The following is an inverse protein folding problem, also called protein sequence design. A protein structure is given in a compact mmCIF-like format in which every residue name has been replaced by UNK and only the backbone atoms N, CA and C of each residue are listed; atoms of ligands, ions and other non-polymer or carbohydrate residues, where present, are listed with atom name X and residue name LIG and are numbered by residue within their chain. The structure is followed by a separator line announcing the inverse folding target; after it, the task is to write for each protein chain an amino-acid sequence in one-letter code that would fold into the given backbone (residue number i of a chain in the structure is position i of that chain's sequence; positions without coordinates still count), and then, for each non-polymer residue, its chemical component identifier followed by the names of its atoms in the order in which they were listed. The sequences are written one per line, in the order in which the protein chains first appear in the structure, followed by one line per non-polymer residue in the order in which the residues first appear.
data_IF_388104028657
#
_entry.id   IF_388104028657
#
_cell.length_a   1.000
_cell.length_b   1.000
_cell.length_c   1.000
_cell.angle_alpha   90.00
_cell.angle_beta   90.00
_cell.angle_gamma   90.00
#
_symmetry.space_group_name_H-M   'P 1'
#
loop_
_entity.id
_entity.type
_entity.pdbx_description
1 polymer ?
#
# COMPACT_ATOMS: atom_id res chain seq x y z
N UNK A 1 21.69 1.13 -3.14
CA UNK A 1 20.99 0.25 -3.16
C UNK A 1 19.21 0.34 -3.15
N UNK A 2 18.66 -0.52 -4.10
CA UNK A 2 17.22 -0.36 -4.05
C UNK A 2 16.80 -0.90 -2.96
N UNK A 3 15.78 -0.23 -2.57
CA UNK A 3 15.33 -1.06 -1.05
C UNK A 3 13.81 -2.11 -1.51
N UNK A 4 14.12 -3.55 -0.82
CA UNK A 4 12.83 -3.96 -1.04
C UNK A 4 11.54 -3.33 -1.17
N UNK A 5 10.33 -4.00 -1.63
CA UNK A 5 8.98 -3.59 -1.82
C UNK A 5 8.29 -4.43 -1.19
N UNK A 6 7.42 -3.99 -0.42
CA UNK A 6 6.49 -4.76 -0.13
C UNK A 6 4.85 -4.60 -0.55
N UNK A 7 4.13 -5.19 -1.11
CA UNK A 7 2.65 -4.38 -1.57
C UNK A 7 1.94 -5.18 -1.22
N UNK A 8 0.71 -4.39 -0.68
CA UNK A 8 -0.90 -4.40 0.24
C UNK A 8 -1.30 -4.36 -1.16
N UNK A 9 -2.41 -5.12 -0.85
CA UNK A 9 -3.72 -4.89 -2.16
C UNK A 9 -4.87 -5.23 -0.92
N UNK A 10 -5.54 -4.06 -0.57
CA UNK A 10 -6.28 -3.92 0.30
C UNK A 10 -8.06 -3.05 -0.24
N UNK A 11 -8.92 -3.61 0.29
CA UNK A 11 -10.06 -3.09 0.41
C UNK A 11 -10.33 -1.86 1.05
N UNK A 12 -9.85 -1.81 2.43
CA UNK A 12 -10.62 -0.67 3.09
C UNK A 12 -9.68 -0.71 4.36
N UNK A 13 -8.92 0.78 4.23
CA UNK A 13 -7.78 1.25 5.45
C UNK A 13 -8.93 1.00 6.69
N UNK A 14 -7.66 0.30 7.45
CA UNK A 14 -7.82 0.35 8.78
C UNK A 14 -7.04 0.75 9.76
N UNK A 15 -6.81 1.57 11.10
CA UNK A 15 -5.79 2.42 11.83
C UNK A 15 -5.34 1.05 11.93
N UNK A 16 -5.43 -0.02 12.62
CA UNK A 16 -4.46 -1.24 13.30
C UNK A 16 -3.77 -1.89 12.11
N UNK A 17 -4.00 -1.98 11.17
CA UNK A 17 -3.11 -2.08 9.60
C UNK A 17 -2.31 -0.93 9.38
N UNK A 18 -2.23 0.11 9.55
CA UNK A 18 -1.66 1.49 9.44
C UNK A 18 -0.41 1.54 10.41
N UNK A 19 -0.89 0.98 12.07
CA UNK A 19 0.13 1.18 12.48
C UNK A 19 1.30 -0.02 12.33
N UNK A 20 0.78 -1.54 11.85
CA UNK A 20 1.24 -2.57 11.56
C UNK A 20 2.33 -1.82 10.37
N UNK A 21 1.80 -1.07 9.20
CA UNK A 21 2.77 -0.96 8.21
C UNK A 21 3.66 0.15 8.86
N UNK A 22 3.13 1.22 9.65
CA UNK A 22 4.29 2.12 10.28
C UNK A 22 5.37 1.82 10.93
N UNK A 23 5.10 0.30 11.76
CA UNK A 23 6.22 -0.48 11.90
C UNK A 23 7.42 -0.60 11.56
N UNK A 24 6.39 -1.71 10.40
CA UNK A 24 7.14 -2.75 9.36
C UNK A 24 8.34 -2.10 8.76
N UNK A 25 8.22 -0.34 8.48
CA UNK A 25 8.92 0.53 7.50
C UNK A 25 9.99 1.22 8.90
N UNK A 26 9.15 1.29 9.84
CA UNK A 26 10.83 1.64 11.00
C UNK A 26 11.54 0.45 11.34
N UNK A 27 11.10 -0.72 11.45
CA UNK A 27 11.80 -1.89 11.63
C UNK A 27 12.53 -2.53 11.04
N UNK A 28 12.22 -2.52 9.59
CA UNK A 28 13.05 -2.50 8.20
C UNK A 28 13.46 -1.47 7.14
N UNK A 29 14.52 -2.04 6.76
CA UNK A 29 15.05 -1.08 5.21
C UNK A 29 13.91 -1.27 4.20
N UNK A 30 12.65 -1.33 3.98
CA UNK A 30 11.61 -1.96 3.10
C UNK A 30 11.03 -0.05 2.26
N UNK A 31 10.47 -0.26 1.57
CA UNK A 31 9.07 0.94 0.96
C UNK A 31 7.87 -0.57 1.04
N UNK A 32 6.90 0.32 1.23
CA UNK A 32 5.56 -0.39 1.53
C UNK A 32 4.82 0.18 0.46
N UNK A 33 4.43 -0.33 -0.51
CA UNK A 33 2.98 0.02 -1.75
C UNK A 33 1.79 -0.24 -1.43
N UNK A 34 0.66 -0.06 -1.01
CA UNK A 34 -0.56 -0.02 -0.59
C UNK A 34 -1.27 0.52 -1.98
N UNK A 35 -1.93 -0.39 -2.47
CA UNK A 35 -3.29 -0.04 -3.44
C UNK A 35 -4.71 -0.50 -2.78
N UNK A 36 -5.28 0.52 -2.51
CA UNK A 36 -6.31 0.67 -1.63
C UNK A 36 -7.87 0.93 -2.96
N UNK A 37 -9.11 1.07 -2.63
CA UNK A 37 -10.16 1.51 -3.02
C UNK A 37 -10.18 2.57 -2.40
N UNK A 38 -11.61 3.94 -2.89
CA UNK A 38 -11.57 5.16 -2.23
C UNK A 38 -11.92 5.08 -0.86
N UNK A 39 -11.29 5.99 0.26
CA UNK A 39 -12.00 5.72 1.07
C UNK A 39 -12.73 6.63 1.43
N UNK A 40 -14.41 5.88 1.90
CA UNK A 40 -15.90 6.67 2.09
C UNK A 40 -15.25 7.56 2.80
N UNK A 41 -16.27 8.69 1.77
CA UNK A 41 -16.09 10.55 2.00
C UNK A 41 -16.18 10.88 2.90
N UNK A 42 -17.16 9.72 4.19
CA UNK A 42 -17.66 9.83 5.33
C UNK A 42 -17.06 9.66 6.61
N UNK A 43 -15.50 9.68 6.48
CA UNK A 43 -14.41 9.04 7.39
C UNK A 43 -13.15 9.60 6.35
N UNK A 44 -12.79 11.20 6.65
CA UNK A 44 -11.58 11.55 6.23
C UNK A 44 -10.48 11.00 6.80
N UNK A 45 -10.12 10.02 6.77
CA UNK A 45 -8.41 9.27 7.35
C UNK A 45 -7.79 10.32 7.12
N UNK A 46 -6.85 11.25 7.74
CA UNK A 46 -5.87 12.04 7.30
C UNK A 46 -4.75 10.99 7.88
N UNK A 47 -4.12 10.36 6.68
CA UNK A 47 -3.18 9.85 7.05
C UNK A 47 -1.85 10.30 7.07
N UNK A 48 -1.27 10.37 8.14
CA UNK A 48 0.15 10.51 8.53
C UNK A 48 0.81 9.56 8.40
N UNK A 49 1.59 9.16 7.20
CA UNK A 49 2.75 7.92 6.81
C UNK A 49 4.11 8.17 6.54
N UNK A 50 4.63 7.62 7.12
CA UNK A 50 6.31 7.67 7.21
C UNK A 50 6.16 7.94 5.37
N UNK A 51 7.66 8.03 5.01
CA UNK A 51 7.88 8.82 4.03
C UNK A 51 7.96 7.27 2.43
N UNK A 52 8.50 6.49 3.15
CA UNK A 52 8.38 5.01 2.87
C UNK A 52 6.97 4.33 2.01
N UNK A 53 6.32 4.95 2.82
CA UNK A 53 4.61 4.62 2.50
C UNK A 53 4.00 5.05 1.18
N UNK A 54 3.77 4.46 0.38
CA UNK A 54 3.43 4.56 -0.94
C UNK A 54 1.71 4.48 -1.27
N UNK A 55 0.79 5.15 -1.15
CA UNK A 55 -0.48 4.99 -1.60
C UNK A 55 -0.94 5.23 -3.15
N UNK A 56 -1.86 4.34 -3.47
CA UNK A 56 -2.07 4.00 -4.97
C UNK A 56 -3.91 3.70 -4.71
N UNK A 57 -4.26 4.71 -5.03
CA UNK A 57 -5.67 4.79 -5.21
C UNK A 57 -5.98 3.87 -6.37
N UNK A 58 -7.20 2.41 -6.72
CA UNK A 58 -7.35 1.65 -7.13
C UNK A 58 -8.55 1.99 -8.21
N UNK A 59 -8.88 3.40 -8.17
CA UNK A 59 -9.77 3.70 -9.45
C UNK A 59 -8.85 4.64 -10.03
N UNK A 60 -7.18 4.48 -10.14
CA UNK A 60 -6.47 5.00 -10.89
C UNK A 60 -5.83 4.76 -11.88
N UNK A 61 -6.37 3.50 -12.14
CA UNK A 61 -5.88 2.42 -12.53
C UNK A 61 -6.60 1.49 -13.43
N UNK A 62 -6.80 0.99 -14.51
CA UNK A 62 -7.61 -0.25 -15.12
C UNK A 62 -6.56 -1.39 -14.64
N UNK A 63 -7.48 -2.93 -14.69
CA UNK A 63 -6.53 -4.17 -14.33
C UNK A 63 -5.34 -4.49 -14.83
N UNK A 64 -5.30 -3.92 -16.19
CA UNK A 64 -3.57 -4.00 -17.16
C UNK A 64 -2.26 -3.15 -16.63
N UNK A 65 -3.41 -2.24 -16.12
CA UNK A 65 -2.03 -0.84 -15.56
C UNK A 65 -1.83 -1.15 -14.19
N UNK A 66 -2.42 -1.92 -13.58
CA UNK A 66 -1.91 -2.23 -11.95
C UNK A 66 -1.46 -3.63 -12.21
N UNK A 67 -1.37 -4.23 -12.95
CA UNK A 67 -0.98 -5.53 -12.83
C UNK A 67 0.37 -5.42 -13.18
N UNK A 68 0.66 -4.04 -14.28
CA UNK A 68 1.84 -3.84 -14.73
C UNK A 68 2.63 -3.04 -13.87
N UNK A 69 1.69 -2.11 -12.86
CA UNK A 69 2.51 -1.67 -11.91
C UNK A 69 3.30 -2.57 -10.85
N UNK A 70 2.19 -2.93 -10.49
CA UNK A 70 2.89 -4.36 -9.45
C UNK A 70 3.53 -5.06 -9.87
N UNK A 71 3.85 -5.82 -11.28
CA UNK A 71 5.00 -6.04 -11.67
C UNK A 71 6.32 -5.24 -11.93
N UNK A 72 6.27 -4.42 -11.87
CA UNK A 72 7.46 -3.76 -11.52
C UNK A 72 8.06 -2.63 -10.51
N UNK A 73 7.27 -2.83 -10.12
CA UNK A 73 7.66 -2.66 -8.22
C UNK A 73 9.19 -4.15 -8.12
N UNK A 74 8.49 -5.31 -8.94
CA UNK A 74 8.89 -6.45 -8.52
C UNK A 74 9.10 -7.05 -6.86
N UNK A 75 7.84 -6.99 -5.89
CA UNK A 75 8.08 -6.79 -4.84
C UNK A 75 8.49 -7.97 -3.84
N UNK A 76 8.70 -8.05 -3.09
CA UNK A 76 9.67 -9.23 -2.27
C UNK A 76 9.07 -9.61 -1.54
N UNK A 77 7.27 -9.48 -1.23
CA UNK A 77 6.25 -10.05 -0.25
C UNK A 77 4.90 -9.18 -0.99
N UNK A 78 3.94 -9.41 -1.58
CA UNK A 78 2.51 -9.40 -1.86
C UNK A 78 1.62 -9.99 -1.16
N UNK A 79 0.72 -9.30 -0.36
CA UNK A 79 -0.98 -9.68 0.47
C UNK A 79 -1.96 -9.39 -0.74
N UNK A 80 -2.73 -9.77 -0.55
CA UNK A 80 -3.97 -9.81 -1.09
C UNK A 80 -5.14 -10.39 -0.32
N UNK A 81 -5.59 -9.15 0.46
CA UNK A 81 -6.25 -9.27 1.81
C UNK A 81 -7.75 -8.48 1.30
N UNK A 82 -8.71 -9.00 1.02
CA UNK A 82 -10.02 -8.61 0.72
C UNK A 82 -10.25 -8.17 -0.41
N UNK A 83 -9.29 -8.13 -1.49
CA UNK A 83 -8.44 -7.72 -3.03
C UNK A 83 -10.17 -8.37 -3.78
#
# INVERSE_FOLDING_TARGET
MKRPAVLFLYTELAPYFLAGVERLVRDHDVDVHIVRWPVNKEAPFQLDLAERVHVHERGAYNDRELVRMCAGLRPAAAFASGW
#
